data_IF_985616880936
#
_entry.id   IF_985616880936
#
_cell.length_a   1.000
_cell.length_b   1.000
_cell.length_c   1.000
_cell.angle_alpha   90.00
_cell.angle_beta   90.00
_cell.angle_gamma   90.00
#
_symmetry.space_group_name_H-M   'P 1'
#
loop_
_entity.id
_entity.type
_entity.pdbx_description
1 polymer ?
#
# COMPACT_ATOMS: atom_id res chain seq x y z
N UNK A 1 20.06 14.72 15.66
CA UNK A 1 19.86 13.27 16.02
C UNK A 1 19.77 12.45 14.68
N UNK A 2 20.48 12.14 14.22
CA UNK A 2 20.94 11.43 12.62
C UNK A 2 20.21 10.25 12.48
N UNK A 3 18.85 10.13 11.33
CA UNK A 3 18.26 9.29 10.93
C UNK A 3 18.43 8.65 9.08
N UNK A 4 18.89 8.03 9.09
CA UNK A 4 19.65 6.67 7.99
C UNK A 4 18.35 6.02 7.62
N UNK A 5 18.13 6.14 6.31
CA UNK A 5 16.95 5.22 5.53
C UNK A 5 17.90 4.27 4.48
N UNK A 6 17.66 2.98 4.59
CA UNK A 6 18.46 2.51 3.23
C UNK A 6 17.47 1.57 2.71
N UNK A 7 17.51 1.69 1.61
CA UNK A 7 16.24 1.10 0.68
C UNK A 7 17.29 0.77 -0.59
N UNK A 8 17.06 0.01 -1.74
CA UNK A 8 17.63 -0.53 -2.90
C UNK A 8 17.52 0.73 -3.94
N UNK A 9 16.52 1.24 -3.96
CA UNK A 9 16.31 2.78 -5.04
C UNK A 9 15.20 3.68 -4.28
N UNK A 10 15.04 5.24 -4.40
CA UNK A 10 14.22 5.63 -4.51
C UNK A 10 13.02 5.75 -5.21
N UNK A 11 11.98 6.39 -5.14
CA UNK A 11 11.24 6.02 -5.99
C UNK A 11 9.98 7.20 -5.55
N UNK A 12 9.19 7.23 -6.56
CA UNK A 12 7.95 7.71 -6.42
C UNK A 12 6.85 7.76 -5.34
N UNK A 13 6.88 5.86 -4.74
CA UNK A 13 6.08 5.68 -3.74
C UNK A 13 6.94 6.36 -2.24
N UNK A 14 8.22 6.49 -2.00
CA UNK A 14 9.08 7.14 -1.10
C UNK A 14 9.51 8.21 -1.24
N UNK A 15 9.44 8.96 -2.04
CA UNK A 15 9.79 10.18 -2.21
C UNK A 15 9.05 11.59 -1.06
N UNK A 16 7.90 11.35 -1.27
CA UNK A 16 6.77 11.97 -0.15
C UNK A 16 7.12 11.90 0.99
N UNK A 17 7.52 10.24 1.40
CA UNK A 17 7.47 9.92 2.96
C UNK A 17 8.84 10.50 3.05
N UNK A 18 10.38 9.97 2.63
CA UNK A 18 11.64 11.00 2.91
C UNK A 18 11.67 12.56 2.79
N UNK A 19 11.07 13.06 2.07
CA UNK A 19 10.74 14.62 1.95
C UNK A 19 9.80 14.82 3.07
N UNK A 20 9.29 14.65 3.91
CA UNK A 20 8.43 14.49 5.26
C UNK A 20 9.22 14.21 6.34
N UNK A 21 10.70 13.36 6.54
CA UNK A 21 11.38 13.07 7.24
C UNK A 21 12.62 13.98 6.93
N UNK A 22 12.94 14.41 5.42
CA UNK A 22 13.61 15.64 5.44
C UNK A 22 12.95 17.07 5.70
N UNK A 23 12.09 17.37 6.27
CA UNK A 23 11.69 18.65 7.13
C UNK A 23 11.36 18.73 8.25
N UNK A 24 11.87 17.41 8.84
CA UNK A 24 11.31 17.03 10.35
C UNK A 24 12.53 17.09 11.37
N UNK A 25 13.98 16.38 10.32
CA UNK A 25 15.40 16.24 10.81
C UNK A 25 16.39 17.25 10.01
N UNK A 26 15.83 17.87 8.73
CA UNK A 26 16.78 18.65 8.46
C UNK A 26 18.07 17.88 7.53
N UNK A 27 19.28 18.35 7.93
CA UNK A 27 20.32 18.04 7.71
C UNK A 27 20.83 16.71 8.02
N UNK A 28 20.05 15.97 9.14
CA UNK A 28 20.15 14.58 10.19
C UNK A 28 19.38 13.72 9.25
N UNK A 29 18.74 14.02 8.07
CA UNK A 29 18.17 12.94 7.50
C UNK A 29 18.91 12.08 6.33
N UNK A 30 18.96 10.94 6.09
CA UNK A 30 19.88 10.36 4.74
C UNK A 30 19.12 9.64 4.05
N UNK A 31 18.57 9.47 3.32
CA UNK A 31 18.25 8.03 2.49
C UNK A 31 19.53 7.32 2.08
N UNK A 32 20.01 6.41 1.86
CA UNK A 32 20.67 5.88 1.28
C UNK A 32 19.49 4.92 -0.03
N UNK A 33 20.58 5.35 -1.06
CA UNK A 33 20.02 4.32 -2.11
C UNK A 33 21.18 2.97 -2.49
N UNK A 34 21.03 2.12 -2.72
CA UNK A 34 21.93 0.77 -2.45
C UNK A 34 21.88 0.57 -4.19
N UNK A 35 21.38 1.13 -4.71
CA UNK A 35 21.74 0.25 -6.16
C UNK A 35 20.84 1.25 -6.74
N UNK A 36 20.98 0.93 -8.31
CA UNK A 36 20.61 1.94 -9.15
C UNK A 36 19.04 1.84 -9.72
N UNK A 37 18.13 2.75 -9.81
CA UNK A 37 16.83 2.09 -10.93
C UNK A 37 17.05 1.00 -11.47
N UNK A 38 16.65 0.10 -12.08
CA UNK A 38 16.59 -0.83 -13.15
C UNK A 38 15.82 -0.11 -14.10
N UNK A 39 16.34 -0.85 -15.28
CA UNK A 39 16.27 -0.28 -16.59
C UNK A 39 14.75 -0.35 -17.15
N UNK A 40 14.30 -1.80 -16.46
CA UNK A 40 12.54 -2.37 -16.64
C UNK A 40 11.98 -0.76 -15.79
N UNK A 41 11.96 -0.60 -14.92
CA UNK A 41 11.31 0.59 -14.25
C UNK A 41 11.43 1.64 -14.99
N UNK A 42 12.12 2.14 -15.41
CA UNK A 42 12.44 3.50 -16.16
C UNK A 42 12.01 3.46 -17.60
N UNK A 43 12.39 2.37 -18.03
CA UNK A 43 11.50 2.47 -19.59
C UNK A 43 9.65 2.20 -18.95
N UNK A 44 8.75 1.56 -17.66
CA UNK A 44 7.70 1.98 -17.28
C UNK A 44 7.79 3.40 -16.81
N UNK A 45 8.37 4.34 -17.19
CA UNK A 45 8.22 5.36 -16.34
C UNK A 45 8.26 6.10 -15.44
N UNK A 46 8.88 5.17 -14.39
CA UNK A 46 9.47 5.70 -13.07
C UNK A 46 10.60 6.86 -13.70
N UNK A 47 10.76 7.80 -12.65
CA UNK A 47 11.92 8.36 -12.84
C UNK A 47 12.95 8.24 -11.82
N UNK A 48 14.39 8.49 -12.29
CA UNK A 48 15.25 8.66 -11.28
C UNK A 48 15.79 10.17 -10.98
N UNK A 49 14.90 10.86 -11.19
CA UNK A 49 15.23 12.84 -10.40
C UNK A 49 14.83 12.12 -9.18
N UNK A 50 13.96 11.29 -8.17
CA UNK A 50 14.73 10.99 -6.86
C UNK A 50 16.63 11.31 -6.43
N UNK A 51 16.98 11.01 -7.37
CA UNK A 51 18.71 10.58 -6.81
C UNK A 51 19.76 12.10 -6.27
N UNK A 52 18.51 12.94 -7.31
CA UNK A 52 19.33 14.69 -7.41
C UNK A 52 18.44 15.11 -6.33
N UNK A 53 17.63 14.52 -5.01
CA UNK A 53 17.34 15.06 -3.79
C UNK A 53 18.53 15.10 -2.85
N UNK A 54 18.30 16.20 -1.75
CA UNK A 54 19.63 16.75 -1.14
C UNK A 54 20.02 15.72 0.24
N UNK A 55 18.90 15.23 0.24
CA UNK A 55 19.29 14.01 1.61
C UNK A 55 19.25 12.01 0.97
N UNK A 56 20.48 12.20 -0.46
CA UNK A 56 20.13 10.97 -1.13
C UNK A 56 21.66 10.84 -1.23
N UNK A 57 21.57 9.69 -1.16
CA UNK A 57 23.36 9.15 -0.92
C UNK A 57 23.17 7.62 -2.34
N UNK A 58 24.38 7.53 -2.85
CA UNK A 58 24.13 6.59 -3.66
C UNK A 58 25.17 5.77 -2.88
N UNK A 59 24.87 4.57 -2.77
CA UNK A 59 26.11 3.56 -1.93
C UNK A 59 27.13 3.07 -3.18
N UNK A 60 26.70 3.31 -4.30
CA UNK A 60 27.94 3.06 -5.48
C UNK A 60 28.74 4.06 -5.87
N UNK A 61 28.38 5.26 -5.57
CA UNK A 61 28.99 6.45 -5.64
C UNK A 61 30.10 6.61 -4.02
N UNK A 62 29.52 6.53 -3.12
CA UNK A 62 30.55 7.00 -1.74
C UNK A 62 29.88 5.88 -0.84
N UNK A 63 30.90 4.63 -1.10
CA UNK A 63 30.36 3.38 0.02
C UNK A 63 31.00 4.12 1.55
N UNK A 64 31.85 4.45 1.86
CA UNK A 64 32.99 4.75 2.74
C UNK A 64 31.65 5.80 3.32
N UNK A 65 30.97 6.66 2.80
CA UNK A 65 30.00 7.36 4.09
C UNK A 65 29.22 7.06 3.95
N UNK A 66 28.52 6.31 3.03
CA UNK A 66 27.25 5.41 3.41
C UNK A 66 27.25 4.70 4.40
N UNK A 67 28.09 3.66 4.66
CA UNK A 67 28.75 2.60 5.06
C UNK A 67 28.68 3.18 6.64
N UNK A 68 29.41 4.38 6.77
CA UNK A 68 29.67 5.48 8.23
C UNK A 68 28.25 5.62 8.24
N UNK A 69 27.20 6.04 7.89
CA UNK A 69 26.13 6.41 8.11
C UNK A 69 24.96 5.14 8.53
N UNK A 70 24.91 3.85 8.03
CA UNK A 70 24.20 2.94 8.07
C UNK A 70 24.72 2.26 9.46
N UNK A 71 25.99 2.61 9.99
CA UNK A 71 26.66 2.01 11.22
C UNK A 71 26.37 3.01 12.26
N UNK A 72 26.77 3.92 12.44
CA UNK A 72 26.78 5.09 12.71
C UNK A 72 25.71 5.99 13.45
N UNK A 73 24.68 6.68 12.50
CA UNK A 73 23.99 7.06 13.04
C UNK A 73 22.62 6.51 14.14
N UNK A 74 21.99 7.61 14.91
CA UNK A 74 21.31 7.17 15.93
C UNK A 74 20.27 6.18 15.49
N UNK A 75 19.70 6.65 14.62
CA UNK A 75 18.48 5.16 14.03
C UNK A 75 18.84 5.22 12.60
N UNK A 76 18.53 3.75 12.24
CA UNK A 76 18.90 3.32 11.17
C UNK A 76 17.37 2.71 10.82
N UNK A 77 16.67 3.04 9.65
CA UNK A 77 15.60 2.58 8.77
C UNK A 77 15.89 1.42 8.07
N UNK A 78 15.73 0.42 7.67
CA UNK A 78 16.14 -0.73 7.15
C UNK A 78 14.72 -1.23 6.27
N UNK A 79 14.69 -0.73 4.84
CA UNK A 79 13.41 -1.26 4.10
C UNK A 79 14.51 -2.38 3.20
N UNK A 80 14.01 -2.38 1.88
CA UNK A 80 14.86 -3.63 1.24
C UNK A 80 15.94 -2.98 0.66
N UNK A 81 16.93 -3.78 0.73
CA UNK A 81 18.61 -3.89 0.41
C UNK A 81 19.26 -4.74 0.04
N UNK A 82 20.17 -4.54 -0.30
CA UNK A 82 20.94 -6.08 -0.83
C UNK A 82 22.26 -5.93 -0.31
N UNK A 83 22.76 -4.60 0.96
CA UNK A 83 23.53 -4.43 2.24
C UNK A 83 23.16 -5.24 3.15
N UNK A 84 22.21 -6.26 3.59
CA UNK A 84 21.96 -7.30 4.38
C UNK A 84 22.87 -7.15 5.16
N UNK A 85 24.10 -7.62 5.47
CA UNK A 85 25.19 -7.58 6.23
C UNK A 85 25.76 -6.00 6.96
N UNK A 86 25.65 -4.94 6.35
CA UNK A 86 25.80 -4.10 7.30
C UNK A 86 24.83 -3.52 8.02
N UNK A 87 23.85 -4.08 7.83
CA UNK A 87 22.16 -4.05 8.42
C UNK A 87 22.57 -5.10 9.79
N UNK A 88 23.07 -5.89 9.31
CA UNK A 88 23.22 -7.14 10.99
C UNK A 88 24.92 -6.31 11.81
N UNK A 89 25.61 -5.77 11.16
CA UNK A 89 26.38 -5.36 11.80
C UNK A 89 25.66 -4.29 12.29
N UNK A 90 25.30 -3.31 12.26
CA UNK A 90 24.16 -2.04 12.80
C UNK A 90 23.95 -3.24 14.14
N UNK A 91 22.90 -4.35 13.70
CA UNK A 91 21.99 -4.82 14.93
C UNK A 91 22.84 -5.20 15.78
N UNK A 92 24.22 -6.21 15.56
CA UNK A 92 24.87 -6.79 16.54
C UNK A 92 25.41 -5.37 17.40
N UNK A 93 25.73 -4.08 16.89
CA UNK A 93 25.91 -3.06 17.84
C UNK A 93 24.97 -2.37 18.99
N UNK A 94 23.47 -2.88 18.79
CA UNK A 94 22.57 -2.86 19.62
C UNK A 94 21.86 -1.59 19.37
N UNK A 95 22.37 -0.82 18.54
CA UNK A 95 21.79 0.15 18.35
C UNK A 95 20.36 0.50 17.12
N UNK A 96 19.86 1.39 18.11
CA UNK A 96 18.15 1.40 17.52
C UNK A 96 18.32 1.00 15.93
N UNK A 97 17.41 0.42 15.27
CA UNK A 97 17.57 -0.34 13.80
C UNK A 97 15.78 -0.70 13.60
N UNK A 98 15.11 0.36 13.07
CA UNK A 98 13.46 0.03 12.51
C UNK A 98 13.56 -0.80 10.97
N UNK A 99 13.16 -2.03 10.55
CA UNK A 99 12.89 -2.82 9.42
C UNK A 99 11.63 -2.38 9.38
N UNK A 100 11.45 -2.30 7.88
CA UNK A 100 10.09 -2.56 6.72
C UNK A 100 10.44 -3.42 5.85
N UNK A 101 9.36 -4.42 6.26
CA UNK A 101 9.08 -5.80 5.23
C UNK A 101 7.72 -5.65 4.78
N UNK A 102 7.50 -6.41 3.37
CA UNK A 102 6.23 -7.09 3.01
C UNK A 102 6.49 -8.13 3.48
N UNK A 103 5.62 -9.12 3.09
CA UNK A 103 5.25 -10.47 3.65
C UNK A 103 6.47 -11.23 3.35
N UNK A 104 7.41 -11.97 3.92
CA UNK A 104 8.30 -13.36 3.73
C UNK A 104 7.84 -14.50 3.33
N UNK A 105 6.39 -14.74 3.46
CA UNK A 105 5.77 -15.67 3.15
C UNK A 105 5.14 -15.54 1.93
N UNK A 106 4.87 -14.74 0.75
CA UNK A 106 3.86 -14.48 0.27
C UNK A 106 3.13 -15.72 -0.94
N UNK A 107 3.52 -16.44 -1.12
CA UNK A 107 3.64 -17.70 -2.03
C UNK A 107 2.78 -18.68 -1.66
N UNK A 108 2.95 -18.85 0.02
CA UNK A 108 2.58 -19.63 1.32
C UNK A 108 3.39 -19.66 2.30
N UNK A 109 2.36 -19.46 3.60
CA UNK A 109 3.40 -19.91 4.51
C UNK A 109 3.92 -21.53 5.10
N UNK A 110 3.61 -22.46 3.97
CA UNK A 110 4.05 -23.28 4.23
C UNK A 110 5.71 -23.10 4.13
N UNK A 111 6.08 -22.66 3.71
CA UNK A 111 7.61 -22.06 3.10
C UNK A 111 8.35 -22.26 4.53
N UNK A 112 7.56 -21.60 5.31
CA UNK A 112 8.06 -21.58 6.88
C UNK A 112 9.15 -22.96 7.35
N UNK A 113 9.26 -24.34 6.69
CA UNK A 113 9.32 -25.31 7.44
C UNK A 113 10.76 -25.58 6.62
N UNK A 114 11.05 -25.01 5.42
CA UNK A 114 12.44 -25.23 4.73
C UNK A 114 13.83 -24.71 5.90
N UNK A 115 14.49 -25.76 6.29
CA UNK A 115 15.26 -25.84 7.33
C UNK A 115 16.51 -24.66 6.74
N UNK A 116 17.15 -24.93 5.55
CA UNK A 116 17.62 -23.53 5.07
C UNK A 116 17.31 -22.20 5.14
N UNK A 117 15.93 -22.07 4.71
CA UNK A 117 15.07 -20.69 4.83
C UNK A 117 14.88 -20.45 6.42
N UNK A 118 14.85 -21.33 7.14
CA UNK A 118 14.45 -20.88 8.72
C UNK A 118 16.15 -20.29 9.38
N UNK A 119 17.25 -20.99 8.85
CA UNK A 119 18.30 -20.26 8.78
C UNK A 119 18.42 -19.33 8.58
N UNK A 120 18.03 -18.81 7.06
CA UNK A 120 18.47 -17.29 6.67
C UNK A 120 17.45 -16.76 7.71
N UNK A 121 16.23 -16.84 8.35
CA UNK A 121 15.63 -15.76 8.71
C UNK A 121 16.02 -16.14 10.05
N UNK A 122 16.42 -16.98 10.98
CA UNK A 122 17.40 -17.01 11.92
C UNK A 122 18.50 -15.63 12.13
N UNK A 123 19.12 -15.77 10.90
CA UNK A 123 20.10 -15.03 10.76
C UNK A 123 20.04 -13.73 10.52
N UNK A 124 19.15 -13.34 9.98
CA UNK A 124 18.07 -12.00 9.63
C UNK A 124 17.66 -11.29 10.46
N UNK A 125 16.61 -11.87 11.61
CA UNK A 125 15.52 -11.72 12.22
C UNK A 125 15.36 -12.23 13.64
N UNK A 126 15.48 -13.36 13.64
CA UNK A 126 15.18 -14.38 15.27
C UNK A 126 16.09 -13.41 16.11
N UNK A 127 17.36 -14.13 15.60
CA UNK A 127 18.60 -13.94 16.52
C UNK A 127 18.25 -12.50 17.32
N UNK A 128 18.07 -11.37 17.07
CA UNK A 128 17.68 -9.92 16.96
C UNK A 128 16.27 -9.52 17.91
N UNK A 129 15.66 -10.88 18.19
CA UNK A 129 13.87 -10.55 18.82
C UNK A 129 14.33 -9.93 20.19
N UNK A 130 15.56 -9.42 20.65
CA UNK A 130 15.63 -9.17 22.08
C UNK A 130 16.27 -8.00 21.93
N UNK A 131 17.18 -7.83 20.88
CA UNK A 131 17.40 -6.26 20.78
C UNK A 131 16.53 -5.06 20.37
N UNK A 132 17.38 -3.87 20.14
CA UNK A 132 16.43 -2.73 20.10
C UNK A 132 16.46 -2.64 17.98
N UNK A 133 15.61 -3.80 17.79
CA UNK A 133 15.06 -3.90 16.55
C UNK A 133 13.32 -3.67 16.49
N UNK A 134 13.09 -3.36 15.77
CA UNK A 134 11.28 -2.94 15.02
C UNK A 134 11.56 -3.36 13.86
N UNK A 135 10.18 -3.89 13.67
CA UNK A 135 9.29 -3.81 12.58
C UNK A 135 8.14 -3.41 12.17
N UNK A 136 8.75 -2.23 10.81
CA UNK A 136 7.21 -1.94 10.44
C UNK A 136 6.53 -2.73 9.30
N UNK A 137 5.39 -3.31 9.32
CA UNK A 137 4.63 -4.29 8.68
C UNK A 137 4.05 -3.11 7.45
N UNK A 138 4.43 -3.62 6.23
CA UNK A 138 4.19 -2.94 5.20
C UNK A 138 2.96 -4.02 4.55
N UNK A 139 1.66 -3.99 5.24
CA UNK A 139 0.67 -5.33 4.83
C UNK A 139 0.26 -5.75 5.82
N UNK A 140 -1.22 -6.07 5.78
CA UNK A 140 -1.41 -6.71 6.78
C UNK A 140 -1.23 -7.98 7.15
N UNK A 141 -1.07 -8.41 6.39
CA UNK A 141 -0.27 -9.91 6.98
C UNK A 141 1.17 -10.55 7.10
N UNK A 142 1.72 -9.57 7.19
CA UNK A 142 3.12 -9.73 7.71
C UNK A 142 3.55 -9.77 8.93
N UNK A 143 2.54 -9.33 9.84
CA UNK A 143 2.70 -9.68 11.30
C UNK A 143 2.61 -11.39 11.59
N UNK A 144 1.44 -12.16 10.71
CA UNK A 144 1.28 -13.08 10.83
C UNK A 144 2.68 -14.02 10.45
N UNK A 145 3.15 -13.92 9.02
CA UNK A 145 4.44 -14.12 8.28
C UNK A 145 5.88 -14.52 9.40
N UNK A 146 5.81 -13.35 10.62
CA UNK A 146 6.62 -13.31 11.41
C UNK A 146 6.72 -13.49 12.53
N UNK A 147 5.53 -13.70 13.03
CA UNK A 147 5.22 -14.36 14.21
C UNK A 147 5.20 -15.78 14.04
N UNK A 148 5.30 -16.49 13.01
CA UNK A 148 5.17 -18.06 12.54
C UNK A 148 6.65 -17.96 12.94
N UNK A 149 7.82 -17.22 13.00
CA UNK A 149 9.26 -17.62 13.02
C UNK A 149 9.66 -16.88 14.47
N UNK A 150 8.66 -16.28 15.24
CA UNK A 150 8.90 -15.70 16.13
C UNK A 150 9.66 -14.82 16.53
N UNK A 151 9.82 -14.03 15.43
CA UNK A 151 10.45 -12.53 15.34
C UNK A 151 9.86 -11.24 15.91
N UNK A 152 10.61 -10.34 16.34
CA UNK A 152 9.80 -9.09 17.07
C UNK A 152 8.68 -8.84 17.71
N UNK A 153 8.77 -9.57 19.07
CA UNK A 153 7.67 -10.26 19.58
C UNK A 153 7.07 -8.80 20.47
N UNK A 154 6.05 -8.06 20.20
CA UNK A 154 5.59 -6.85 20.86
C UNK A 154 6.27 -5.73 20.21
N UNK A 155 6.71 -5.29 18.79
CA UNK A 155 7.57 -4.75 18.21
C UNK A 155 7.51 -4.70 17.16
N UNK A 156 5.97 -4.98 16.42
CA UNK A 156 5.20 -5.16 14.97
C UNK A 156 4.17 -4.19 14.69
N UNK A 157 4.36 -3.32 14.05
CA UNK A 157 3.44 -2.13 13.83
C UNK A 157 2.75 -1.76 12.38
N UNK A 158 1.86 -1.34 11.99
CA UNK A 158 1.04 -1.22 10.61
C UNK A 158 1.97 0.03 10.12
N UNK A 159 2.05 -0.14 8.95
CA UNK A 159 3.04 0.47 8.03
C UNK A 159 2.48 0.43 6.85
N UNK A 160 3.12 1.22 5.57
CA UNK A 160 2.14 1.18 4.02
C UNK A 160 3.67 1.69 3.45
N UNK A 161 2.81 1.92 2.24
CA UNK A 161 3.21 3.00 1.05
C UNK A 161 2.70 4.22 1.52
N UNK A 162 3.65 5.42 0.98
CA UNK A 162 2.86 6.97 1.18
C UNK A 162 2.83 7.61 -0.10
N UNK A 163 2.01 6.90 -0.97
CA UNK A 163 2.58 8.24 -2.33
C UNK A 163 1.68 9.45 -2.24
N UNK A 164 2.05 10.38 -3.29
CA UNK A 164 1.72 11.67 -3.28
C UNK A 164 0.42 11.83 -2.34
N UNK A 165 0.33 12.31 -1.73
CA UNK A 165 -1.42 13.28 -1.18
C UNK A 165 -1.50 14.25 -1.47
N UNK A 166 -2.73 14.68 -2.61
CA UNK A 166 -3.35 15.68 -3.24
C UNK A 166 -4.69 15.84 -2.15
N UNK A 167 -4.40 17.13 -1.73
CA UNK A 167 -5.38 18.08 -0.95
C UNK A 167 -6.45 19.01 -2.06
N UNK A 168 -7.33 18.56 -2.19
CA UNK A 168 -9.02 19.50 -2.99
C UNK A 168 -9.53 20.56 -1.97
N UNK A 169 -10.07 21.21 -2.43
CA UNK A 169 -10.80 22.44 -2.02
C UNK A 169 -12.29 21.56 -1.58
N UNK A 170 -12.92 22.15 -0.91
CA UNK A 170 -14.40 21.49 -0.12
C UNK A 170 -15.37 20.98 -1.32
N UNK A 171 -16.02 20.06 -2.04
CA UNK A 171 -16.88 19.80 -2.62
C UNK A 171 -15.95 19.65 -4.27
N UNK A 172 -15.00 20.01 -4.43
CA UNK A 172 -13.87 19.66 -5.72
C UNK A 172 -13.76 18.66 -6.09
N UNK A 173 -13.70 17.48 -5.42
CA UNK A 173 -13.81 16.08 -5.76
C UNK A 173 -15.16 15.73 -5.88
N UNK A 174 -15.97 16.19 -5.54
CA UNK A 174 -17.70 15.43 -5.55
C UNK A 174 -18.13 16.41 -7.24
N UNK A 175 -17.88 17.30 -6.74
CA UNK A 175 -17.85 18.40 -8.48
C UNK A 175 -17.06 17.33 -9.66
N UNK A 176 -16.14 17.01 -9.69
CA UNK A 176 -15.38 16.32 -11.06
C UNK A 176 -16.10 14.75 -11.16
N UNK A 177 -17.21 14.16 -9.85
CA UNK A 177 -17.54 13.03 -10.00
C UNK A 177 -19.18 13.61 -10.70
N UNK A 178 -20.01 14.38 -11.10
CA UNK A 178 -20.90 14.66 -11.32
C UNK A 178 -21.04 14.35 -12.88
N UNK A 179 -20.82 13.11 -13.41
CA UNK A 179 -21.30 12.94 -14.54
C UNK A 179 -22.09 12.15 -14.85
N UNK A 180 -22.81 11.92 -16.07
CA UNK A 180 -23.52 10.93 -16.82
C UNK A 180 -23.31 9.45 -16.59
N UNK A 181 -24.16 9.23 -15.86
CA UNK A 181 -23.70 7.45 -15.64
C UNK A 181 -22.80 7.46 -14.53
N UNK A 182 -22.24 5.64 -14.88
CA UNK A 182 -21.56 5.00 -13.32
C UNK A 182 -19.81 4.90 -14.14
N UNK A 183 -19.00 5.62 -13.73
CA UNK A 183 -18.02 5.46 -14.33
C UNK A 183 -16.90 4.81 -13.24
N UNK A 184 -16.19 3.72 -13.49
CA UNK A 184 -15.30 2.65 -12.61
C UNK A 184 -14.20 2.43 -13.09
N UNK A 185 -13.38 2.53 -12.32
CA UNK A 185 -11.50 2.76 -12.93
C UNK A 185 -11.15 1.55 -12.07
N UNK A 186 -10.38 0.91 -13.34
CA UNK A 186 -9.18 0.06 -12.76
C UNK A 186 -7.68 0.37 -13.16
N UNK A 187 -6.87 0.56 -12.12
CA UNK A 187 -5.51 0.67 -12.65
C UNK A 187 -4.50 -0.19 -12.18
N UNK A 188 -3.87 -1.15 -13.04
CA UNK A 188 -2.89 -1.84 -12.99
C UNK A 188 -2.40 -2.16 -14.48
N UNK A 189 -1.14 -3.49 -14.09
CA UNK A 189 -0.26 -3.62 -15.05
C UNK A 189 -1.10 -5.17 -15.70
N UNK A 190 -1.71 -5.39 -16.94
CA UNK A 190 -2.23 -6.23 -17.41
C UNK A 190 -1.68 -8.00 -17.07
N UNK A 191 -1.99 -8.38 -16.29
CA UNK A 191 -0.44 -9.45 -15.40
C UNK A 191 -1.65 -10.73 -14.86
N UNK A 192 -1.37 -11.59 -14.77
CA UNK A 192 -2.30 -12.78 -14.09
C UNK A 192 -2.71 -12.45 -12.73
N UNK A 193 -1.99 -11.75 -12.12
CA UNK A 193 -2.15 -11.34 -10.48
C UNK A 193 -3.01 -10.32 -10.31
N UNK A 194 -3.73 -9.54 -11.40
CA UNK A 194 -4.53 -8.67 -11.18
C UNK A 194 -5.89 -8.64 -11.74
N UNK A 195 -5.54 -9.74 -12.38
CA UNK A 195 -7.04 -10.13 -12.53
C UNK A 195 -7.96 -9.29 -13.71
N UNK A 196 -7.53 -8.95 -15.10
CA UNK A 196 -8.03 -7.83 -15.51
C UNK A 196 -9.63 -8.42 -16.24
N UNK A 197 -9.41 -9.58 -16.29
CA UNK A 197 -10.67 -10.37 -16.77
C UNK A 197 -11.68 -10.12 -15.92
N UNK A 198 -11.68 -10.13 -14.87
CA UNK A 198 -13.03 -9.55 -14.03
C UNK A 198 -13.65 -8.27 -14.50
N UNK A 199 -13.01 -7.26 -14.43
CA UNK A 199 -13.58 -6.02 -15.57
C UNK A 199 -14.56 -6.35 -16.22
N UNK A 200 -14.10 -7.03 -17.67
CA UNK A 200 -14.78 -7.39 -19.04
C UNK A 200 -15.82 -7.86 -18.70
N UNK A 201 -15.55 -9.03 -17.34
CA UNK A 201 -16.95 -9.65 -16.73
C UNK A 201 -17.94 -8.67 -16.22
N UNK A 202 -17.52 -7.91 -15.57
CA UNK A 202 -18.24 -6.80 -14.57
C UNK A 202 -18.91 -6.06 -15.64
N UNK A 203 -18.23 -6.16 -16.84
CA UNK A 203 -19.13 -4.34 -17.68
C UNK A 203 -20.45 -5.20 -18.91
N UNK A 204 -20.44 -6.69 -18.72
CA UNK A 204 -21.25 -6.93 -19.33
C UNK A 204 -22.16 -6.99 -18.05
N UNK A 205 -22.13 -7.87 -16.91
CA UNK A 205 -22.99 -8.35 -15.68
C UNK A 205 -24.00 -6.91 -15.66
N UNK A 206 -23.26 -5.53 -15.58
CA UNK A 206 -23.56 -4.38 -14.54
C UNK A 206 -24.28 -3.48 -16.39
N UNK A 207 -23.65 -3.36 -17.60
CA UNK A 207 -23.93 -3.22 -18.70
C UNK A 207 -25.30 -3.90 -18.88
N UNK A 208 -25.80 -4.56 -18.31
CA UNK A 208 -27.66 -4.99 -18.82
C UNK A 208 -28.65 -4.12 -17.92
N UNK A 209 -27.85 -3.93 -16.82
CA UNK A 209 -28.81 -2.75 -15.74
C UNK A 209 -28.24 -1.39 -15.51
N UNK A 210 -27.51 -0.95 -15.99
CA UNK A 210 -26.75 0.26 -15.33
C UNK A 210 -26.30 1.21 -16.52
N UNK A 211 -26.38 2.44 -16.71
CA UNK A 211 -25.71 3.13 -17.68
C UNK A 211 -23.97 3.35 -17.01
N UNK A 212 -23.20 2.27 -17.25
CA UNK A 212 -21.77 2.17 -16.63
C UNK A 212 -20.67 2.18 -17.40
N UNK A 213 -19.46 3.00 -17.45
CA UNK A 213 -18.24 2.58 -17.93
C UNK A 213 -17.13 2.59 -17.65
N UNK A 214 -16.48 1.29 -17.83
CA UNK A 214 -15.20 1.25 -17.05
C UNK A 214 -14.26 1.53 -17.78
N UNK A 215 -13.21 2.49 -16.95
CA UNK A 215 -11.69 2.66 -17.29
C UNK A 215 -10.68 1.86 -16.84
N UNK A 216 -10.13 1.41 -17.81
CA UNK A 216 -8.89 0.30 -17.81
C UNK A 216 -7.79 0.99 -18.07
N UNK A 217 -6.63 1.50 -17.19
CA UNK A 217 -5.44 1.85 -17.09
C UNK A 217 -4.54 1.45 -16.69
N UNK A 218 -3.47 1.28 -17.58
CA UNK A 218 -2.50 0.10 -17.67
C UNK A 218 -1.86 -0.60 -18.89
N UNK A 219 -0.77 -1.14 -18.87
CA UNK A 219 -0.16 -1.93 -20.03
C UNK A 219 0.29 -3.66 -19.65
N UNK A 220 0.47 -4.47 -20.16
CA UNK A 220 0.84 -5.71 -19.59
C UNK A 220 0.81 -6.98 -21.04
N UNK A 221 1.20 -8.25 -20.52
CA UNK A 221 1.42 -8.87 -22.00
C UNK A 221 -0.48 -9.63 -21.73
N UNK A 222 -0.93 -9.10 -20.76
CA UNK A 222 -2.31 -9.47 -20.92
C UNK A 222 -3.43 -8.95 -21.75
N UNK A 223 -2.92 -7.65 -22.20
CA UNK A 223 -3.27 -6.65 -22.74
C UNK A 223 -4.35 -7.05 -23.71
N UNK A 224 -3.58 -7.32 -24.84
CA UNK A 224 -4.49 -8.11 -26.38
C UNK A 224 -5.42 -8.61 -25.50
N UNK A 225 -5.14 -9.99 -25.24
CA UNK A 225 -6.33 -10.99 -24.82
C UNK A 225 -7.20 -10.40 -24.70
N UNK A 226 -6.76 -9.58 -23.19
CA UNK A 226 -8.34 -8.68 -22.62
C UNK A 226 -8.90 -7.75 -23.76
N UNK A 227 -8.35 -7.17 -24.33
CA UNK A 227 -9.30 -6.30 -25.46
C UNK A 227 -10.10 -7.78 -26.53
N UNK A 228 -9.29 -8.53 -26.89
CA UNK A 228 -10.13 -9.38 -27.34
C UNK A 228 -11.02 -10.17 -26.92
N UNK A 229 -10.85 -10.63 -25.59
CA UNK A 229 -12.19 -10.81 -24.90
C UNK A 229 -13.56 -9.88 -24.53
N UNK A 230 -13.33 -8.53 -24.29
CA UNK A 230 -14.42 -7.40 -24.49
C UNK A 230 -14.91 -7.75 -25.66
N UNK A 231 -14.84 -7.47 -26.79
CA UNK A 231 -14.95 -7.58 -28.02
C UNK A 231 -15.96 -9.10 -28.42
N UNK A 232 -15.12 -10.24 -27.72
CA UNK A 232 -16.30 -11.71 -27.33
C UNK A 232 -17.18 -11.45 -26.90
N UNK A 233 -16.81 -10.58 -25.65
CA UNK A 233 -18.29 -10.55 -25.08
C UNK A 233 -19.33 -9.27 -25.44
N UNK A 234 -19.23 -8.76 -26.60
CA UNK A 234 -19.51 -7.59 -26.62
C UNK A 234 -20.19 -6.39 -26.01
N UNK A 235 -18.67 -6.40 -25.31
CA UNK A 235 -18.51 -5.12 -24.04
C UNK A 235 -17.56 -4.17 -24.50
N UNK A 236 -17.23 -3.84 -25.51
CA UNK A 236 -16.48 -2.84 -26.24
C UNK A 236 -16.81 -1.23 -26.18
N UNK A 237 -17.62 -0.93 -26.35
CA UNK A 237 -18.17 0.12 -26.25
C UNK A 237 -18.45 0.43 -24.04
N UNK A 238 -18.19 -0.35 -23.84
CA UNK A 238 -18.62 0.35 -22.49
C UNK A 238 -17.04 -0.02 -21.67
N UNK A 239 -15.95 -0.10 -22.42
CA UNK A 239 -14.56 0.05 -21.83
C UNK A 239 -14.00 1.11 -23.23
N UNK A 240 -13.06 1.83 -22.05
CA UNK A 240 -12.01 2.36 -22.56
C UNK A 240 -10.80 1.73 -22.01
N UNK A 241 -9.63 0.97 -22.80
CA UNK A 241 -8.50 0.80 -22.61
C UNK A 241 -7.58 1.89 -23.02
N UNK A 242 -7.25 3.14 -21.58
CA UNK A 242 -5.98 4.01 -21.82
C UNK A 242 -4.67 3.93 -22.06
N UNK A 243 -4.50 2.26 -22.16
CA UNK A 243 -3.16 2.11 -21.99
C UNK A 243 -2.19 2.50 -20.93
N UNK A 244 -0.85 2.80 -21.34
CA UNK A 244 -0.10 2.76 -20.03
C UNK A 244 -0.47 4.95 -20.00
N UNK A 245 0.04 5.01 -18.72
CA UNK A 245 -0.64 6.51 -18.26
C UNK A 245 0.85 6.86 -17.28
N UNK A 246 0.91 8.46 -17.39
CA UNK A 246 1.49 8.58 -16.26
C UNK A 246 0.96 8.54 -14.67
N UNK A 247 1.32 8.74 -13.76
CA UNK A 247 1.03 8.58 -12.42
C UNK A 247 -0.21 10.02 -12.63
N UNK A 248 0.33 10.70 -12.68
CA UNK A 248 0.01 12.39 -12.84
C UNK A 248 -1.63 12.23 -14.01
N UNK A 249 -1.75 11.40 -14.84
CA UNK A 249 -3.04 11.20 -15.29
C UNK A 249 -3.91 9.76 -14.95
N UNK A 250 -3.14 9.15 -14.41
CA UNK A 250 -3.97 8.27 -13.68
C UNK A 250 -4.77 8.68 -12.51
N UNK A 251 -4.05 9.33 -12.19
CA UNK A 251 -4.97 10.45 -10.76
C UNK A 251 -5.78 11.14 -11.30
N UNK A 252 -5.80 11.86 -12.73
CA UNK A 252 -6.64 12.72 -13.05
C UNK A 252 -8.17 11.41 -13.63
N UNK A 253 -7.75 10.99 -14.35
CA UNK A 253 -8.42 9.52 -14.37
C UNK A 253 -9.65 8.99 -12.84
N UNK A 254 -8.84 8.88 -12.13
CA UNK A 254 -9.52 8.38 -11.03
C UNK A 254 -10.49 9.49 -10.00
N UNK A 255 -10.29 10.46 -10.22
CA UNK A 255 -10.79 11.72 -9.86
C UNK A 255 -12.06 11.96 -10.17
N UNK A 256 -12.21 11.60 -11.60
CA UNK A 256 -13.61 11.11 -12.53
C UNK A 256 -14.24 10.17 -12.42
N UNK A 257 -14.04 9.24 -11.70
CA UNK A 257 -14.56 8.21 -11.31
C UNK A 257 -15.16 7.94 -10.11
N UNK A 258 -16.26 7.28 -10.00
CA UNK A 258 -16.88 6.93 -8.61
C UNK A 258 -16.49 5.55 -8.45
N UNK A 259 -16.09 4.84 -8.84
CA UNK A 259 -15.31 3.61 -7.65
C UNK A 259 -14.20 3.18 -8.70
N UNK A 260 -13.16 2.65 -7.97
CA UNK A 260 -12.12 2.09 -8.23
C UNK A 260 -12.44 0.55 -7.76
N UNK A 261 -12.16 -0.53 -8.44
CA UNK A 261 -12.25 -1.42 -8.63
C UNK A 261 -10.79 -2.73 -8.17
N UNK A 262 -10.20 -3.21 -7.30
CA UNK A 262 -9.00 -3.83 -6.83
C UNK A 262 -9.01 -5.04 -6.95
N UNK A 263 -8.40 -5.58 -7.95
CA UNK A 263 -8.82 -7.29 -8.19
C UNK A 263 -7.56 -8.48 -8.03
N UNK A 264 -6.50 -7.20 -7.56
CA UNK A 264 -5.41 -8.36 -7.32
C UNK A 264 -4.97 -9.42 -6.19
N UNK A 265 -4.48 -10.40 -6.45
CA UNK A 265 -4.61 -11.60 -5.30
C UNK A 265 -3.45 -11.01 -4.10
N UNK A 266 -3.11 -12.40 -3.79
CA UNK A 266 -2.28 -12.70 -2.13
C UNK A 266 -0.88 -12.36 -3.04
N UNK A 267 -0.23 -12.37 -4.09
CA UNK A 267 0.99 -11.84 -4.83
C UNK A 267 1.23 -10.58 -5.03
N UNK A 268 0.05 -9.26 -4.61
CA UNK A 268 0.48 -7.83 -4.31
C UNK A 268 0.79 -8.42 -2.78
N UNK A 269 1.76 -7.01 -2.75
CA UNK A 269 2.83 -6.61 -1.30
C UNK A 269 1.97 -5.74 -0.91
N UNK A 270 1.80 -4.51 -1.15
CA UNK A 270 1.09 -3.40 -0.51
C UNK A 270 -0.57 -3.17 -1.36
N UNK A 271 0.07 -2.74 -2.86
CA UNK A 271 -1.25 -2.21 -3.68
C UNK A 271 -1.26 -0.60 -3.55
N UNK A 272 -0.53 0.22 -3.89
CA UNK A 272 -0.20 1.59 -3.52
C UNK A 272 -1.62 2.51 -4.70
N UNK A 273 -2.19 2.14 -5.37
CA UNK A 273 -3.05 2.13 -6.26
C UNK A 273 -4.71 2.05 -5.41
N UNK A 274 -4.29 1.38 -4.37
CA UNK A 274 -5.72 2.58 -3.80
C UNK A 274 -5.52 2.99 -3.03
N UNK A 275 -4.40 3.60 -2.25
CA UNK A 275 -4.05 5.07 -1.71
C UNK A 275 -4.27 5.85 -2.36
N UNK A 276 -4.27 5.69 -3.95
CA UNK A 276 -4.42 6.61 -4.83
C UNK A 276 -5.72 7.08 -4.97
N UNK A 277 -6.50 6.02 -5.54
CA UNK A 277 -8.18 5.82 -5.58
C UNK A 277 -8.83 6.31 -4.87
N UNK A 278 -8.32 5.71 -3.19
CA UNK A 278 -9.08 6.64 -2.32
C UNK A 278 -8.41 7.88 -1.74
N UNK A 279 -7.43 8.48 -2.19
CA UNK A 279 -7.11 9.81 -2.40
C UNK A 279 -7.95 10.92 -3.44
N UNK A 280 -8.45 9.81 -4.51
CA UNK A 280 -8.91 10.52 -5.59
C UNK A 280 -10.37 10.45 -5.28
N UNK A 281 -11.16 10.36 -4.11
CA UNK A 281 -12.47 10.89 -3.55
C UNK A 281 -13.61 9.04 -4.15
N UNK A 282 -12.62 8.19 -4.86
CA UNK A 282 -13.39 6.68 -5.25
C UNK A 282 -13.70 5.84 -3.91
N UNK A 283 -15.08 5.39 -4.01
CA UNK A 283 -15.73 4.49 -3.26
C UNK A 283 -14.91 3.06 -3.67
N UNK A 284 -13.76 2.03 -2.61
CA UNK A 284 -13.00 1.55 -3.37
C UNK A 284 -13.43 -0.22 -3.18
N UNK A 285 -14.02 -0.82 -4.05
CA UNK A 285 -13.82 -2.49 -3.76
C UNK A 285 -12.80 -3.19 -4.33
N UNK A 286 -12.30 -3.91 -3.03
CA UNK A 286 -11.23 -4.32 -3.48
C UNK A 286 -11.09 -5.85 -2.69
N UNK A 287 -9.68 -6.40 -3.23
CA UNK A 287 -9.60 -8.06 -2.95
C UNK A 287 -8.91 -7.79 -1.94
N UNK A 288 -9.47 -8.58 -0.28
CA UNK A 288 -9.04 -8.78 0.91
C UNK A 288 -7.93 -8.81 0.94
N UNK A 289 -6.90 -9.65 -0.30
CA UNK A 289 -5.67 -10.74 0.02
C UNK A 289 -4.80 -9.92 -0.06
N UNK A 290 -4.66 -8.58 -0.58
CA UNK A 290 -3.93 -7.58 -0.86
C UNK A 290 -3.47 -6.67 0.48
N UNK A 291 -2.01 -6.36 0.67
CA UNK A 291 -1.35 -6.07 2.33
C UNK A 291 -2.38 -4.59 2.80
N UNK A 292 -2.55 -3.68 2.21
CA UNK A 292 -3.28 -2.48 2.08
C UNK A 292 -4.39 -2.48 2.48
N UNK A 293 -5.23 -3.60 1.70
CA UNK A 293 -6.76 -3.43 2.16
C UNK A 293 -7.27 -3.52 3.18
N UNK A 294 -7.16 -4.25 4.40
CA UNK A 294 -7.05 -4.88 5.72
C UNK A 294 -6.62 -3.04 6.56
N UNK A 295 -5.95 -2.48 5.79
CA UNK A 295 -5.21 -1.36 6.71
C UNK A 295 -5.77 -0.43 6.45
N UNK A 296 -6.05 -0.09 5.48
CA UNK A 296 -6.81 1.24 4.66
C UNK A 296 -8.57 0.74 5.00
N UNK A 297 -9.15 -0.17 4.39
CA UNK A 297 -10.33 -0.23 4.18
C UNK A 297 -10.92 -0.53 5.41
N UNK A 298 -11.87 0.41 6.25
CA UNK A 298 -13.01 -0.03 7.47
C UNK A 298 -14.48 0.49 6.40
N UNK A 299 -14.60 -1.43 6.78
CA UNK A 299 -15.71 -1.98 5.78
C UNK A 299 -17.02 -0.98 6.00
N UNK A 300 -17.24 -1.03 4.74
CA UNK A 300 -18.41 -0.08 4.62
C UNK A 300 -18.57 1.32 5.01
N UNK A 301 -17.62 1.63 5.32
CA UNK A 301 -17.30 3.10 6.07
C UNK A 301 -16.32 3.53 4.76
N UNK A 302 -15.25 3.70 4.64
CA UNK A 302 -14.35 4.30 3.52
C UNK A 302 -13.71 3.33 2.22
N UNK A 303 -14.93 1.98 1.80
CA UNK A 303 -14.30 0.99 0.92
C UNK A 303 -15.19 -0.27 1.41
N UNK A 304 -15.35 -1.40 0.43
CA UNK A 304 -15.80 -2.53 0.69
C UNK A 304 -14.47 -3.28 -0.05
N UNK A 305 -14.46 -4.15 1.07
CA UNK A 305 -13.75 -5.53 0.75
C UNK A 305 -14.27 -6.52 0.33
N UNK A 306 -13.68 -7.22 -0.72
CA UNK A 306 -14.61 -8.91 -0.90
C UNK A 306 -13.67 -9.96 -0.82
N UNK A 307 -14.12 -11.34 -0.39
CA UNK A 307 -13.05 -12.64 -0.57
C UNK A 307 -12.18 -12.97 -1.40
N UNK A 308 -11.17 -13.68 -1.61
CA UNK A 308 -10.23 -14.08 -1.95
C UNK A 308 -11.10 -14.65 -3.09
N UNK A 309 -11.08 -14.73 -4.06
CA UNK A 309 -11.43 -15.33 -5.83
C UNK A 309 -12.81 -15.51 -5.81
N UNK A 310 -13.30 -14.79 -5.45
CA UNK A 310 -14.73 -14.21 -5.14
C UNK A 310 -15.61 -13.32 -6.07
N UNK A 311 -14.90 -13.34 -7.43
CA UNK A 311 -16.08 -12.53 -8.91
C UNK A 311 -17.30 -11.99 -8.19
N UNK A 312 -18.22 -12.88 -7.18
CA UNK A 312 -19.35 -12.68 -7.17
C UNK A 312 -19.88 -11.72 -6.27
N UNK A 313 -19.02 -11.81 -5.41
CA UNK A 313 -19.10 -10.47 -4.05
C UNK A 313 -18.04 -9.48 -3.78
N UNK A 314 -17.60 -9.39 -5.52
CA UNK A 314 -17.03 -8.34 -6.15
C UNK A 314 -18.35 -7.51 -6.58
N UNK A 315 -18.61 -8.37 -7.65
CA UNK A 315 -19.73 -7.72 -8.45
C UNK A 315 -21.31 -7.29 -7.22
N UNK A 316 -21.17 -8.04 -6.63
CA UNK A 316 -22.22 -7.46 -5.49
C UNK A 316 -22.03 -6.59 -4.64
N UNK A 317 -20.87 -6.08 -4.69
CA UNK A 317 -20.77 -5.10 -3.92
C UNK A 317 -20.63 -3.45 -4.96
N UNK A 318 -19.92 -3.81 -6.09
CA UNK A 318 -19.91 -2.52 -6.91
C UNK A 318 -21.33 -2.45 -7.44
N UNK A 319 -22.36 -3.29 -7.57
CA UNK A 319 -23.78 -3.46 -7.93
C UNK A 319 -24.76 -2.58 -6.75
N UNK A 320 -24.32 -2.76 -5.79
CA UNK A 320 -24.69 -2.10 -4.76
C UNK A 320 -24.41 -0.66 -4.34
N UNK A 321 -23.34 -0.08 -4.73
CA UNK A 321 -22.44 1.01 -5.17
C UNK A 321 -23.12 1.96 -6.42
N UNK A 322 -23.93 0.94 -6.68
CA UNK A 322 -24.06 1.57 -8.18
C UNK A 322 -25.61 1.85 -8.05
N UNK A 323 -26.18 1.00 -6.95
CA UNK A 323 -27.44 1.31 -6.70
C UNK A 323 -27.84 2.66 -5.77
N UNK A 324 -27.04 2.74 -4.79
CA UNK A 324 -26.69 3.90 -4.29
C UNK A 324 -25.80 4.75 -4.21
N UNK A 325 -26.06 5.49 -5.07
CA UNK A 325 -25.17 6.85 -5.47
C UNK A 325 -24.81 7.67 -4.34
N UNK A 326 -25.50 8.23 -2.87
CA UNK A 326 -25.46 8.87 -2.14
C UNK A 326 -24.28 7.97 -0.95
N UNK A 327 -24.64 6.92 -0.44
CA UNK A 327 -23.57 5.95 0.08
C UNK A 327 -22.60 5.91 -0.71
N UNK A 328 -22.42 5.81 -2.01
CA UNK A 328 -21.39 5.97 -2.71
C UNK A 328 -20.55 6.75 -2.86
N UNK A 329 -20.91 8.06 -2.80
CA UNK A 329 -19.70 9.89 -2.57
C UNK A 329 -19.76 9.68 -1.15
N UNK A 330 -20.34 9.14 -0.29
CA UNK A 330 -19.99 9.10 1.20
C UNK A 330 -19.05 8.59 1.51
N UNK A 331 -18.95 7.58 1.22
CA UNK A 331 -18.16 6.54 1.36
C UNK A 331 -16.51 6.81 0.02
N UNK A 332 -16.44 7.37 -0.90
CA UNK A 332 -15.49 8.01 -1.52
C UNK A 332 -14.92 9.28 -0.99
N UNK A 333 -15.44 10.08 -0.25
CA UNK A 333 -15.43 11.08 0.45
C UNK A 333 -14.30 10.60 2.19
N UNK A 334 -15.26 9.42 2.47
CA UNK A 334 -14.77 8.90 3.56
C UNK A 334 -13.31 8.10 3.37
N UNK A 335 -12.91 7.80 2.40
CA UNK A 335 -12.16 7.01 2.00
C UNK A 335 -10.72 8.44 1.83
N UNK A 336 -11.23 9.34 1.10
CA UNK A 336 -10.59 10.71 0.90
C UNK A 336 -9.80 11.10 2.42
N UNK A 337 -10.77 11.07 3.30
CA UNK A 337 -10.11 11.82 4.32
C UNK A 337 -9.71 10.54 4.81
N UNK A 338 -9.61 9.49 4.89
CA UNK A 338 -8.72 8.46 5.69
C UNK A 338 -7.30 8.48 4.90
N UNK A 339 -7.14 9.40 3.70
CA UNK A 339 -5.55 9.28 3.72
C UNK A 339 -5.42 10.85 3.55
N UNK A 340 -6.17 11.80 3.41
CA UNK A 340 -5.53 13.40 4.16
C UNK A 340 -5.43 13.59 5.50
N UNK A 341 -5.38 12.63 6.36
CA UNK A 341 -5.68 12.61 7.82
C UNK A 341 -4.90 11.99 8.35
N UNK A 342 -5.00 10.11 8.14
CA UNK A 342 -4.20 9.55 8.96
C UNK A 342 -2.81 8.91 8.11
N UNK A 343 -3.13 8.21 6.62
CA UNK A 343 -2.79 7.32 5.75
C UNK A 343 -1.81 8.28 4.91
N UNK A 344 -1.45 9.59 5.25
CA UNK A 344 0.06 10.14 4.23
C UNK A 344 1.44 10.41 4.57
N UNK A 345 2.30 10.76 4.05
CA UNK A 345 3.48 11.44 3.91
C UNK A 345 3.73 11.68 6.00
N UNK A 346 3.33 13.13 5.68
CA UNK A 346 3.50 13.67 7.22
C UNK A 346 3.26 13.10 7.93
N UNK A 347 1.82 11.92 8.44
CA UNK A 347 1.08 11.95 9.49
C UNK A 347 2.13 10.60 9.84
N UNK A 348 2.77 9.56 8.58
CA UNK A 348 3.49 8.60 9.24
C UNK A 348 4.93 9.42 9.46
N UNK A 349 5.83 10.34 8.73
CA UNK A 349 7.09 10.73 9.14
C UNK A 349 6.94 11.31 11.13
N UNK A 350 5.83 12.04 11.11
CA UNK A 350 5.73 12.84 12.59
C UNK A 350 5.19 11.22 13.82
N UNK A 351 4.41 10.41 13.32
CA UNK A 351 4.16 9.09 13.89
C UNK A 351 5.98 8.34 14.11
N UNK A 352 6.47 8.33 13.09
CA UNK A 352 8.04 8.06 12.96
C UNK A 352 8.70 8.67 14.30
N UNK A 353 8.69 9.92 13.90
CA UNK A 353 9.60 10.74 14.99
C UNK A 353 9.34 10.40 16.61
N UNK A 354 7.85 10.70 16.54
CA UNK A 354 7.37 10.35 18.06
C UNK A 354 7.70 9.05 18.84
N UNK A 355 7.25 7.70 17.54
CA UNK A 355 8.47 6.23 18.17
C UNK A 355 9.13 6.41 18.40
N UNK A 356 10.57 7.28 17.85
CA UNK A 356 11.75 7.13 18.02
C UNK A 356 11.98 8.03 19.46
N UNK A 357 11.66 9.23 19.24
CA UNK A 357 12.31 9.69 20.54
C UNK A 357 11.36 9.23 21.87
N UNK A 358 10.09 8.31 21.76
CA UNK A 358 9.48 7.43 22.47
C UNK A 358 10.64 6.31 23.38
N UNK A 359 11.01 5.60 22.00
CA UNK A 359 11.70 4.32 22.55
C UNK A 359 13.11 4.79 23.22
N UNK A 360 13.72 5.80 22.46
CA UNK A 360 14.73 6.43 23.39
C UNK A 360 15.12 7.45 24.44
N UNK A 361 13.21 7.70 24.96
CA UNK A 361 13.26 7.91 26.11
C UNK A 361 12.58 6.86 27.15
N UNK A 362 12.45 5.97 26.68
CA UNK A 362 12.27 4.61 27.60
C UNK A 362 10.87 4.51 28.07
N UNK A 363 9.78 5.65 26.91
CA UNK A 363 8.48 5.65 27.53
C UNK A 363 7.47 5.64 25.94
N UNK A 364 8.13 4.92 25.04
CA UNK A 364 7.09 4.69 23.83
C UNK A 364 5.60 4.12 23.71
N UNK A 365 4.94 5.24 23.52
CA UNK A 365 3.28 4.77 23.32
C UNK A 365 3.09 4.70 22.17
N UNK A 366 2.44 3.48 21.44
CA UNK A 366 2.08 3.18 20.04
C UNK A 366 0.72 4.29 19.33
N UNK A 367 0.80 4.59 18.12
CA UNK A 367 -0.55 4.97 17.88
C UNK A 367 -1.75 4.34 18.23
N UNK A 368 -2.95 5.23 17.89
CA UNK A 368 -3.93 4.31 18.43
C UNK A 368 -4.60 3.45 17.47
N UNK A 369 -4.11 4.40 15.68
CA UNK A 369 -4.62 3.63 14.92
C UNK A 369 -3.62 4.08 13.61
N UNK A 370 -3.75 3.62 12.01
CA UNK A 370 -2.81 4.26 11.10
C UNK A 370 -1.64 3.64 11.34
N UNK A 371 -0.79 4.29 10.63
CA UNK A 371 0.84 4.54 10.41
C UNK A 371 1.39 3.82 11.97
N UNK A 372 2.31 3.39 12.39
CA UNK A 372 2.70 2.91 13.83
C UNK A 372 1.73 2.76 15.13
N UNK A 373 0.70 2.02 14.65
CA UNK A 373 -0.43 1.52 15.67
C UNK A 373 0.19 0.03 15.90
N UNK A 374 -0.34 -0.80 16.58
CA UNK A 374 0.27 -1.99 16.91
C UNK A 374 -0.67 -2.61 15.90
N UNK A 375 0.74 -4.05 15.30
CA UNK A 375 0.02 -4.67 13.97
C UNK A 375 -0.48 -5.97 14.05
N UNK A 376 -1.84 -6.18 14.42
CA UNK A 376 -2.29 -7.11 14.70
C UNK A 376 -2.03 -8.58 14.35
N UNK A 377 -1.57 -9.95 14.64
CA UNK A 377 -1.47 -10.95 13.99
C UNK A 377 -2.53 -11.87 13.90
N UNK A 378 -3.44 -11.90 12.38
CA UNK A 378 -4.02 -12.31 11.86
C UNK A 378 -3.88 -13.38 10.61
N UNK A 379 -4.44 -14.49 10.46
CA UNK A 379 -4.14 -15.73 9.53
C UNK A 379 -4.61 -14.98 8.41
N UNK A 380 -4.23 -14.98 7.48
CA UNK A 380 -4.50 -14.91 6.20
C UNK A 380 -6.02 -15.11 6.18
N UNK A 381 -6.48 -16.03 6.24
CA UNK A 381 -7.86 -16.76 5.85
C UNK A 381 -8.94 -16.69 6.48
N UNK A 382 -8.58 -15.58 7.72
CA UNK A 382 -9.34 -15.18 8.75
C UNK A 382 -9.98 -13.64 8.56
N UNK A 383 -8.82 -13.19 7.94
CA UNK A 383 -8.88 -11.67 7.76
C UNK A 383 -10.15 -11.17 7.19
N UNK A 384 -10.75 -11.25 5.91
CA UNK A 384 -12.24 -10.86 5.57
C UNK A 384 -13.27 -11.70 6.52
N UNK A 385 -13.54 -12.34 7.32
CA UNK A 385 -14.63 -12.74 8.48
C UNK A 385 -14.33 -11.71 9.31
N UNK A 386 -12.92 -11.00 10.09
CA UNK A 386 -12.43 -9.99 10.81
C UNK A 386 -13.02 -9.04 10.63
N UNK A 387 -12.56 -8.52 8.96
CA UNK A 387 -13.32 -6.83 8.49
C UNK A 387 -15.02 -6.73 8.50
N UNK A 388 -15.46 -7.73 8.15
CA UNK A 388 -17.04 -7.71 8.24
C UNK A 388 -17.58 -8.14 9.14
N UNK A 389 -17.11 -8.64 10.48
CA UNK A 389 -17.53 -8.68 12.24
C UNK A 389 -17.33 -7.14 12.25
N UNK A 390 -16.01 -6.10 11.86
CA UNK A 390 -15.88 -4.77 12.71
C UNK A 390 -17.23 -3.89 11.88
N UNK A 391 -17.26 -4.19 10.71
CA UNK A 391 -17.90 -3.76 9.52
C UNK A 391 -19.62 -3.63 9.85
N UNK A 392 -20.06 -4.73 10.51
CA UNK A 392 -21.60 -5.41 11.12
C UNK A 392 -21.92 -4.24 12.03
N UNK A 393 -21.27 -3.95 12.90
CA UNK A 393 -21.03 -2.79 13.80
C UNK A 393 -21.52 -1.54 13.47
N UNK A 394 -20.54 -1.07 12.35
CA UNK A 394 -20.78 0.02 12.29
C UNK A 394 -21.67 0.00 10.87
N UNK A 395 -22.85 -0.47 10.49
CA UNK A 395 -23.82 -0.63 10.07
C UNK A 395 -25.09 -0.38 10.47
N UNK A 396 -24.80 -1.47 12.20
CA UNK A 396 -25.97 -1.29 12.87
C UNK A 396 -25.75 -0.16 13.78
N UNK A 397 -25.00 0.87 13.68
CA UNK A 397 -24.72 1.96 14.49
C UNK A 397 -25.68 3.11 13.45
N UNK A 398 -25.43 3.01 12.36
CA UNK A 398 -26.37 3.64 11.32
C UNK A 398 -27.93 3.79 10.97
N UNK A 399 -28.05 2.49 11.20
CA UNK A 399 -29.78 1.81 11.07
C UNK A 399 -30.43 2.73 12.40
N UNK A 400 -29.67 2.68 13.57
CA UNK A 400 -30.11 3.11 14.85
C UNK A 400 -30.40 4.75 14.57
N UNK A 401 -30.01 5.12 13.71
CA UNK A 401 -29.57 6.81 13.62
C UNK A 401 -30.35 7.49 12.67
N UNK A 402 -31.36 7.07 12.24
CA UNK A 402 -32.09 7.10 10.92
C UNK A 402 -33.62 6.17 11.68
#
# INVERSE_FOLDING_TARGET
MTVTFISNYINHHQIPFSQACYKLWGQDFHFIQTEPMEQERLAMGWSAAGEELPFVSCFYEDEDRCRKLILESDVLIAGWNDKEELVQQRLNSGKLTIRISERIYREGQWKMISPKGLLHKYREHIRYRKSSAYLLCAGAYVPSDFHLIHAYPGKMFRWGYFPETRYYPEGQLAALKERDGLHIVWAARFIPLKHPEYMIRLAKDLGEKYNCHIHMVGSGGLEEEIKALAVQRGVEQRITFHGFQTPEKVREIMEMCHIHVFTSNHLEGWGAVVNEAMNSGCAVVANVQAGAVPYLIKQGVNGLAYPAGSYEKMREAVSYLAEHPVERMAMGMAAYETITTLWNAEHAAGALQRMIEGIMAGNYQPEAEGPLSPAPVVSPGKMYSRMNKEGRSNWKEREDLH
#
